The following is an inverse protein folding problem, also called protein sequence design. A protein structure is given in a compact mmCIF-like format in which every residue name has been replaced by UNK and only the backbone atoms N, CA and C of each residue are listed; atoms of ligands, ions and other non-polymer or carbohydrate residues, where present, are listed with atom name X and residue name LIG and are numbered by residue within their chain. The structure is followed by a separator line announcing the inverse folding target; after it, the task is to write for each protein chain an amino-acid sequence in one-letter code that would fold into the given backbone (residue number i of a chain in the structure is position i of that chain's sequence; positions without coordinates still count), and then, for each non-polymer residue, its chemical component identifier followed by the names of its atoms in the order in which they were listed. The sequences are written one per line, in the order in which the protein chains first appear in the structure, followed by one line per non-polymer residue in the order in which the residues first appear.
data_IF_328505575809
#
_entry.id   IF_328505575809
#
_cell.length_a   1.000
_cell.length_b   1.000
_cell.length_c   1.000
_cell.angle_alpha   90.00
_cell.angle_beta   90.00
_cell.angle_gamma   90.00
#
_symmetry.space_group_name_H-M   'P 1'
#
loop_
_entity.id
_entity.type
_entity.pdbx_description
1 polymer ?
#
# COMPACT_ATOMS: atom_id res chain seq x y z
N UNK A 1 -15.97 10.34 8.26
CA UNK A 1 -14.36 10.47 8.60
C UNK A 1 -14.07 8.79 7.70
N UNK A 2 -13.01 8.83 6.98
CA UNK A 2 -12.35 7.66 6.41
C UNK A 2 -10.85 7.85 6.79
N UNK A 3 -10.79 6.33 7.04
CA UNK A 3 -9.25 6.38 7.93
C UNK A 3 -8.69 5.15 7.23
N UNK A 4 -7.28 5.09 7.29
CA UNK A 4 -6.50 3.56 6.40
C UNK A 4 -7.46 2.52 7.50
N UNK A 5 -7.33 1.21 7.79
CA UNK A 5 -7.67 0.21 8.81
C UNK A 5 -8.94 0.46 9.38
N UNK A 6 -9.92 1.13 9.14
CA UNK A 6 -11.15 1.39 10.21
C UNK A 6 -12.15 0.05 9.10
N UNK A 7 -11.43 -0.21 8.16
CA UNK A 7 -12.15 -2.03 8.24
C UNK A 7 -12.09 -3.13 9.55
N UNK A 8 -11.01 -2.67 9.43
CA UNK A 8 -10.52 -3.59 11.05
C UNK A 8 -11.44 -3.05 12.50
N UNK A 9 -12.45 -4.16 12.72
CA UNK A 9 -13.32 -4.25 13.82
C UNK A 9 -12.52 -3.47 15.30
N UNK A 10 -11.48 -4.07 15.48
CA UNK A 10 -11.36 -3.64 17.01
C UNK A 10 -10.45 -2.37 16.68
N UNK A 11 -9.76 -1.94 15.44
CA UNK A 11 -9.16 -0.43 15.41
C UNK A 11 -10.43 0.76 15.19
N UNK A 12 -11.55 0.38 14.69
CA UNK A 12 -12.36 0.92 14.49
C UNK A 12 -13.82 1.42 16.00
N UNK A 13 -13.75 -0.25 16.25
CA UNK A 13 -14.41 0.02 17.99
C UNK A 13 -13.68 0.89 19.23
N UNK A 14 -12.14 0.90 18.82
CA UNK A 14 -11.00 1.90 19.56
C UNK A 14 -11.34 3.35 19.42
N UNK A 15 -11.49 3.64 18.13
CA UNK A 15 -11.88 4.68 17.29
C UNK A 15 -12.65 5.29 17.80
N UNK A 16 -13.96 4.62 17.83
CA UNK A 16 -15.51 5.23 18.31
C UNK A 16 -15.73 5.52 19.50
N UNK A 17 -14.45 5.04 20.21
CA UNK A 17 -14.85 5.22 22.03
C UNK A 17 -13.98 6.72 21.96
N UNK A 18 -13.08 7.18 21.17
CA UNK A 18 -13.02 8.55 21.38
C UNK A 18 -12.97 9.34 20.84
N UNK A 19 -14.38 9.59 19.70
CA UNK A 19 -15.06 9.99 18.74
C UNK A 19 -16.30 10.50 20.07
N UNK A 20 -16.86 9.68 20.69
CA UNK A 20 -18.02 10.12 21.32
C UNK A 20 -18.40 11.58 22.11
N UNK A 21 -17.31 12.64 22.11
CA UNK A 21 -18.04 14.20 22.25
C UNK A 21 -18.57 14.56 20.74
N UNK A 22 -18.80 13.50 19.65
CA UNK A 22 -19.21 14.40 18.72
C UNK A 22 -21.06 14.09 18.41
N UNK A 23 -21.54 14.49 18.44
CA UNK A 23 -23.14 14.13 18.03
C UNK A 23 -23.26 12.96 17.15
N UNK A 24 -22.84 13.12 16.08
CA UNK A 24 -22.71 11.78 15.53
C UNK A 24 -21.40 11.20 14.63
N UNK A 25 -21.50 10.22 14.07
CA UNK A 25 -19.53 10.11 13.75
C UNK A 25 -19.92 8.93 13.01
N UNK A 26 -19.61 9.16 11.28
CA UNK A 26 -19.61 7.84 10.65
C UNK A 26 -18.23 7.70 10.42
N UNK A 27 -18.22 6.26 10.29
CA UNK A 27 -16.72 6.09 10.22
C UNK A 27 -16.30 4.86 8.97
N UNK A 28 -15.93 4.96 8.17
CA UNK A 28 -16.00 4.74 7.16
C UNK A 28 -14.21 4.15 6.48
N UNK A 29 -14.15 3.28 5.57
CA UNK A 29 -12.72 2.93 5.34
C UNK A 29 -12.30 4.07 4.23
N UNK A 30 -10.84 4.48 4.37
CA UNK A 30 -9.94 5.79 3.19
C UNK A 30 -10.66 5.04 1.81
N UNK A 31 -10.50 3.77 1.49
CA UNK A 31 -11.15 3.96 -0.16
C UNK A 31 -12.66 3.70 -0.33
N UNK A 32 -13.61 3.64 0.63
CA UNK A 32 -14.99 4.37 0.17
C UNK A 32 -15.03 5.68 0.75
N UNK A 33 -14.02 6.50 0.85
CA UNK A 33 -14.42 8.10 0.97
C UNK A 33 -13.66 8.67 -0.38
N UNK A 34 -12.79 8.18 -0.81
CA UNK A 34 -12.24 8.10 -1.98
C UNK A 34 -13.07 7.82 -3.27
N UNK A 35 -13.99 6.58 -3.04
CA UNK A 35 -15.34 6.56 -3.93
C UNK A 35 -16.20 7.29 -3.94
N UNK A 36 -16.96 8.08 -3.07
CA UNK A 36 -17.35 8.47 -3.34
C UNK A 36 -17.19 10.43 -3.81
N UNK A 37 -15.55 10.41 -2.98
CA UNK A 37 -15.69 11.68 -3.78
C UNK A 37 -15.35 11.47 -5.41
N UNK A 38 -14.88 10.53 -5.97
CA UNK A 38 -14.62 10.30 -7.10
C UNK A 38 -16.12 10.01 -8.15
N UNK A 39 -17.31 9.37 -7.38
CA UNK A 39 -18.27 9.12 -8.10
C UNK A 39 -19.44 9.67 -7.62
N UNK A 40 -19.32 10.41 -6.45
CA UNK A 40 -20.65 11.47 -5.92
C UNK A 40 -21.68 10.41 -5.41
N UNK A 41 -21.06 9.05 -4.87
CA UNK A 41 -22.02 8.54 -4.93
C UNK A 41 -23.05 7.14 -5.78
N UNK A 42 -22.41 7.53 -7.15
CA UNK A 42 -23.34 6.69 -8.35
C UNK A 42 -22.60 5.86 -8.39
N UNK A 43 -22.44 4.67 -9.23
CA UNK A 43 -22.05 3.19 -9.20
C UNK A 43 -20.51 3.59 -10.51
N UNK A 44 -19.70 2.84 -9.81
CA UNK A 44 -18.40 2.95 -10.06
C UNK A 44 -17.51 2.19 -9.53
N UNK A 45 -16.17 2.45 -9.98
CA UNK A 45 -15.30 1.71 -9.50
C UNK A 45 -14.01 2.12 -9.25
N UNK A 46 -12.81 2.60 -7.76
CA UNK A 46 -11.64 3.12 -7.76
C UNK A 46 -10.74 1.96 -7.65
N UNK A 47 -9.41 2.37 -8.16
CA UNK A 47 -7.86 1.74 -7.94
C UNK A 47 -7.34 2.20 -7.16
N UNK A 48 -6.73 2.46 -5.74
CA UNK A 48 -5.81 3.12 -4.96
C UNK A 48 -4.36 2.29 -5.22
N UNK A 49 -3.14 3.04 -5.51
CA UNK A 49 -1.70 2.57 -5.70
C UNK A 49 -1.13 3.45 -5.15
N UNK A 50 -0.57 3.16 -3.91
CA UNK A 50 0.35 3.98 -3.09
C UNK A 50 1.21 3.27 -2.44
N UNK A 51 1.65 2.91 -0.82
CA UNK A 51 2.09 2.11 -0.58
C UNK A 51 2.19 0.60 -0.55
N UNK A 52 1.08 0.43 -0.52
CA UNK A 52 -0.28 -0.98 -1.33
C UNK A 52 -0.93 -0.35 -2.57
N UNK A 53 -1.81 -1.79 -2.80
CA UNK A 53 -2.65 -1.18 -3.67
C UNK A 53 -4.12 -1.78 -3.14
N UNK A 54 -5.28 -1.52 -3.36
CA UNK A 54 -6.39 -1.89 -3.43
C UNK A 54 -7.63 -1.28 -4.59
N UNK A 55 -8.61 -2.59 -4.93
CA UNK A 55 -9.38 -1.96 -5.66
C UNK A 55 -11.01 -1.89 -4.76
N UNK A 56 -12.03 -1.18 -5.44
CA UNK A 56 -13.35 -1.04 -4.71
C UNK A 56 -14.50 -0.59 -5.42
N UNK A 57 -15.29 -1.46 -5.66
CA UNK A 57 -16.51 -0.76 -6.48
C UNK A 57 -17.71 -0.93 -5.78
N UNK A 58 -18.38 0.13 -5.90
CA UNK A 58 -19.99 0.27 -5.40
C UNK A 58 -21.01 0.21 -6.81
N UNK A 59 -21.65 -0.83 -7.29
CA UNK A 59 -22.61 -1.06 -8.01
C UNK A 59 -23.93 -1.57 -7.41
N UNK A 60 -25.20 -0.66 -7.95
CA UNK A 60 -26.38 -1.22 -7.45
C UNK A 60 -26.87 -0.98 -5.55
N UNK A 61 -25.70 -0.21 -4.53
CA UNK A 61 -25.51 -0.20 -3.41
C UNK A 61 -24.27 -1.62 -3.07
N UNK A 62 -23.85 -2.60 -4.22
CA UNK A 62 -23.37 -3.61 -3.00
C UNK A 62 -21.81 -3.18 -3.37
N UNK A 63 -20.83 -3.09 -1.85
CA UNK A 63 -19.85 -2.86 -2.29
C UNK A 63 -18.43 -4.38 -3.08
N UNK A 64 -17.90 -4.21 -3.43
CA UNK A 64 -16.88 -4.97 -3.86
C UNK A 64 -15.39 -4.81 -3.93
N UNK A 65 -14.67 -5.19 -2.81
CA UNK A 65 -13.40 -5.21 -2.69
C UNK A 65 -12.48 -5.85 -3.08
N UNK A 66 -11.17 -5.42 -3.39
CA UNK A 66 -10.06 -6.39 -3.91
C UNK A 66 -8.26 -5.90 -3.33
N UNK A 67 -7.58 -6.80 -3.46
CA UNK A 67 -6.22 -6.26 -2.56
C UNK A 67 -6.25 -6.06 -1.01
N UNK A 68 -5.18 -5.15 -0.62
CA UNK A 68 -4.85 -4.96 0.97
C UNK A 68 -5.18 -6.07 2.11
N UNK A 69 -3.94 -7.43 1.42
CA UNK A 69 -3.58 -8.19 2.43
C UNK A 69 -2.28 -8.37 2.73
N UNK A 70 -1.66 -6.60 2.89
CA UNK A 70 -0.46 -6.35 3.07
C UNK A 70 0.61 -6.80 2.18
N UNK A 71 1.84 -6.07 2.26
CA UNK A 71 2.49 -6.02 0.63
C UNK A 71 3.70 -7.61 0.85
N UNK A 72 3.78 -8.52 2.06
CA UNK A 72 3.83 -9.60 1.97
C UNK A 72 3.97 -10.56 1.10
N UNK A 73 2.31 -10.58 0.83
CA UNK A 73 1.48 -11.52 0.17
C UNK A 73 0.31 -10.78 -0.80
N UNK A 74 0.12 -9.60 -0.64
CA UNK A 74 -0.44 -9.05 -1.44
C UNK A 74 -0.22 -7.51 -2.25
N UNK A 75 -0.90 -6.64 -2.12
CA UNK A 75 -0.66 -5.04 -2.53
C UNK A 75 0.29 -4.90 -3.57
N UNK A 76 0.13 -5.57 -5.36
CA UNK A 76 0.16 -5.94 -6.80
C UNK A 76 0.35 -4.59 -6.77
N UNK A 77 1.28 -4.19 -7.29
CA UNK A 77 1.92 -2.95 -8.14
C UNK A 77 1.99 -1.55 -6.82
N UNK A 78 1.70 -2.20 -4.98
CA UNK A 78 2.12 -1.21 -4.68
C UNK A 78 3.58 -0.81 -4.32
N UNK A 79 3.99 0.05 -3.65
CA UNK A 79 5.00 1.11 -3.84
C UNK A 79 6.22 0.46 -2.99
N UNK A 80 5.63 -0.67 -2.32
CA UNK A 80 6.36 -1.07 -0.89
C UNK A 80 6.97 -2.29 -1.87
N UNK A 81 5.74 -3.17 -2.73
CA UNK A 81 6.00 -4.55 -3.27
C UNK A 81 7.08 -3.92 -4.32
N UNK A 82 7.31 -2.86 -5.43
CA UNK A 82 7.88 -2.59 -6.27
C UNK A 82 9.21 -2.14 -5.72
N UNK A 83 9.62 -1.63 -4.41
CA UNK A 83 10.50 -1.21 -4.08
C UNK A 83 11.36 -2.52 -3.58
N UNK A 84 10.68 -3.51 -2.98
CA UNK A 84 11.13 -4.95 -2.51
C UNK A 84 11.56 -5.53 -4.10
N UNK A 85 10.86 -5.51 -5.19
CA UNK A 85 11.35 -6.10 -6.16
C UNK A 85 12.48 -5.53 -6.87
N UNK A 86 12.26 -4.22 -6.81
CA UNK A 86 13.29 -3.36 -7.31
C UNK A 86 15.57 -3.89 -6.78
N UNK A 87 14.98 -3.43 -5.22
CA UNK A 87 16.37 -3.81 -4.48
C UNK A 87 16.44 -5.65 -5.13
N UNK A 88 15.62 -6.67 -5.23
CA UNK A 88 15.86 -7.97 -5.35
C UNK A 88 16.77 -7.84 -6.91
N UNK A 89 15.92 -7.17 -7.82
CA UNK A 89 16.73 -7.45 -9.38
C UNK A 89 17.97 -6.69 -8.95
N UNK A 90 18.48 -5.63 -8.36
CA UNK A 90 19.47 -5.21 -8.35
C UNK A 90 20.86 -6.08 -7.76
N UNK A 91 20.35 -7.30 -6.69
CA UNK A 91 21.09 -7.95 -6.29
C UNK A 91 21.21 -9.00 -7.82
N UNK A 92 20.28 -9.21 -8.11
CA UNK A 92 20.34 -10.23 -9.12
C UNK A 92 21.17 -9.54 -9.96
N UNK A 93 21.25 -8.61 -10.75
CA UNK A 93 22.69 -7.81 -11.10
C UNK A 93 24.13 -8.06 -10.81
N UNK A 94 24.16 -7.80 -9.38
CA UNK A 94 25.20 -7.27 -8.80
C UNK A 94 26.06 -8.86 -8.69
N UNK A 95 25.37 -9.78 -8.83
CA UNK A 95 25.86 -11.07 -8.72
C UNK A 95 25.56 -11.66 -10.01
N UNK A 96 25.26 -11.11 -11.34
CA UNK A 96 25.20 -11.58 -12.63
C UNK A 96 24.20 -12.56 -13.00
N UNK A 97 22.72 -12.49 -12.23
CA UNK A 97 21.42 -13.56 -12.58
C UNK A 97 20.61 -12.99 -13.70
N UNK A 98 20.78 -11.39 -13.68
CA UNK A 98 20.43 -10.56 -14.66
C UNK A 98 21.38 -9.69 -15.63
N UNK A 99 21.01 -9.25 -16.78
CA UNK A 99 21.41 -8.46 -16.99
C UNK A 99 21.42 -6.58 -16.01
N UNK A 100 22.42 -6.04 -16.28
CA UNK A 100 22.19 -4.89 -15.51
C UNK A 100 21.78 -3.73 -15.94
N UNK A 101 20.28 -2.88 -15.73
CA UNK A 101 20.02 -2.28 -16.14
C UNK A 101 20.06 -0.35 -15.30
N UNK A 102 19.43 0.50 -15.68
CA UNK A 102 19.87 1.91 -15.42
C UNK A 102 19.17 2.38 -14.14
N UNK A 103 18.06 1.38 -13.61
CA UNK A 103 17.49 1.08 -12.12
C UNK A 103 18.37 0.43 -10.94
N UNK A 104 18.66 -0.69 -11.81
CA UNK A 104 19.61 -1.77 -11.01
C UNK A 104 20.94 -1.08 -10.69
N UNK A 105 21.76 -0.44 -11.58
CA UNK A 105 23.05 0.25 -11.43
C UNK A 105 22.72 2.14 -9.96
N UNK A 106 21.45 2.42 -10.48
CA UNK A 106 21.17 3.57 -9.70
C UNK A 106 21.00 3.15 -8.35
N UNK A 107 20.63 1.78 -8.00
CA UNK A 107 20.21 1.38 -6.88
C UNK A 107 21.71 0.64 -5.92
N UNK A 108 22.30 -0.08 -6.52
CA UNK A 108 23.85 -0.06 -6.26
C UNK A 108 24.69 0.99 -6.36
N UNK A 109 24.79 2.02 -6.88
CA UNK A 109 25.26 3.10 -6.69
C UNK A 109 25.00 3.77 -4.98
N UNK A 110 23.49 3.86 -4.49
CA UNK A 110 23.22 4.53 -3.53
C UNK A 110 23.59 3.33 -2.40
N UNK A 111 23.76 2.01 -2.57
CA UNK A 111 24.22 1.27 -1.52
C UNK A 111 25.80 0.98 -1.83
N UNK A 112 26.17 2.15 -2.53
CA UNK A 112 27.79 2.18 -2.48
C UNK A 112 28.41 0.79 -2.99
N UNK A 113 27.48 -0.23 -3.66
CA UNK A 113 27.72 -1.31 -4.36
C UNK A 113 28.06 -2.73 -2.91
N UNK A 114 27.32 -2.05 -2.20
CA UNK A 114 27.33 -3.17 -1.35
C UNK A 114 26.08 -3.84 -0.82
N UNK A 115 25.90 -5.56 -1.14
CA UNK A 115 24.92 -6.39 -0.59
C UNK A 115 24.57 -5.89 0.71
N UNK A 116 25.54 -5.83 1.39
CA UNK A 116 24.59 -6.03 2.74
C UNK A 116 24.19 -4.79 3.21
N UNK A 117 24.13 -3.30 2.88
CA UNK A 117 24.02 -2.70 3.24
C UNK A 117 21.98 -2.49 2.24
N UNK A 118 22.31 -3.13 1.76
CA UNK A 118 21.02 -3.28 0.81
C UNK A 118 20.06 -4.04 2.11
N UNK A 119 20.64 -4.95 2.08
CA UNK A 119 20.08 -6.78 2.74
C UNK A 119 19.51 -5.95 4.30
N UNK A 120 20.15 -4.75 5.06
CA UNK A 120 20.46 -4.13 6.09
C UNK A 120 19.04 -3.54 5.97
N UNK A 121 19.11 -2.34 4.50
CA UNK A 121 17.49 -1.44 5.02
C UNK A 121 16.83 -2.44 4.18
N UNK A 122 16.58 -3.57 3.38
CA UNK A 122 15.58 -4.37 3.20
C UNK A 122 14.70 -4.76 4.44
N UNK A 123 15.92 -5.18 5.68
CA UNK A 123 15.08 -5.49 7.05
C UNK A 123 14.82 -4.67 7.74
N UNK A 124 15.43 -3.71 7.90
CA UNK A 124 14.21 -2.41 8.79
C UNK A 124 13.62 -1.58 7.97
N UNK A 125 13.61 -1.68 7.07
CA UNK A 125 12.68 -0.58 5.97
C UNK A 125 11.52 -0.78 6.38
N UNK A 126 10.44 0.07 6.88
CA UNK A 126 9.20 0.75 6.89
C UNK A 126 8.36 1.00 5.84
N UNK A 127 7.49 -0.24 5.15
CA UNK A 127 6.55 0.59 4.02
C UNK A 127 6.65 1.83 3.19
N UNK A 128 6.86 3.02 4.14
CA UNK A 128 6.72 4.20 3.73
C UNK A 128 8.03 4.87 3.40
N UNK A 129 9.02 3.93 3.69
CA UNK A 129 10.62 4.16 3.12
C UNK A 129 10.83 3.98 1.87
#
# INVERSE_FOLDING_TARGET
MGLAGAGIKSASDGLRSKLSPFASVVLETDAYIAWLGAHQAADGGIVILGTGSRGLAVIGGRRVAVGRYGGEVSDEAGGQRMGREALRRALWAFDGRTETTALSTAILERFEWDPAKIVCFAARANPAD
#
